data_IF_400307691166
#
_entry.id   IF_400307691166
#
_cell.length_a   1.000
_cell.length_b   1.000
_cell.length_c   1.000
_cell.angle_alpha   90.00
_cell.angle_beta   90.00
_cell.angle_gamma   90.00
#
_symmetry.space_group_name_H-M   'P 1'
#
loop_
_entity.id
_entity.type
_entity.pdbx_description
1 polymer ?
#
# COMPACT_ATOMS: atom_id res chain seq x y z
N UNK A 1 3.57 -14.01 -10.37
CA UNK A 1 3.03 -13.34 -9.88
C UNK A 1 1.41 -13.16 -10.30
N UNK A 2 0.33 -13.46 -8.66
CA UNK A 2 -0.69 -13.70 -8.93
C UNK A 2 -1.70 -12.11 -8.29
N UNK A 3 -2.77 -11.91 -9.14
CA UNK A 3 -3.38 -10.87 -9.13
C UNK A 3 -4.99 -11.82 -8.28
N UNK A 4 -5.69 -11.89 -7.46
CA UNK A 4 -6.80 -11.91 -6.85
C UNK A 4 -8.13 -10.45 -6.81
N UNK A 5 -9.02 -10.74 -7.24
CA UNK A 5 -10.08 -8.91 -7.60
C UNK A 5 -11.02 -9.64 -6.50
N UNK A 6 -11.76 -8.76 -5.69
CA UNK A 6 -12.93 -8.87 -4.92
C UNK A 6 -13.85 -7.60 -5.13
N UNK A 7 -14.42 -7.37 -6.49
CA UNK A 7 -14.68 -6.19 -7.19
C UNK A 7 -16.02 -6.22 -6.68
N UNK A 8 -17.43 -5.57 -5.35
CA UNK A 8 -18.17 -5.75 -5.43
C UNK A 8 -19.55 -4.63 -5.41
N UNK A 9 -18.71 -3.45 -5.52
CA UNK A 9 -18.98 -1.67 -5.50
C UNK A 9 -18.53 -1.32 -6.81
N UNK A 10 -17.08 -1.38 -7.51
CA UNK A 10 -17.10 -0.64 -8.44
C UNK A 10 -18.24 -0.88 -9.28
N UNK A 11 -19.17 -1.78 -9.83
CA UNK A 11 -20.09 -1.79 -10.84
C UNK A 11 -21.34 -0.77 -10.71
N UNK A 12 -21.41 -0.74 -9.20
CA UNK A 12 -23.17 0.19 -8.72
C UNK A 12 -23.13 1.66 -9.20
N UNK A 13 -23.81 1.92 -9.02
CA UNK A 13 -24.27 3.67 -10.12
C UNK A 13 -23.53 4.70 -8.96
N UNK A 14 -23.01 5.22 -9.83
CA UNK A 14 -22.06 6.57 -9.08
C UNK A 14 -22.92 7.30 -8.28
N UNK A 15 -24.01 7.66 -8.02
CA UNK A 15 -24.62 7.81 -7.06
C UNK A 15 -24.86 7.03 -6.03
N UNK A 16 -25.28 5.87 -5.55
CA UNK A 16 -24.88 4.58 -5.21
C UNK A 16 -23.87 4.98 -3.93
N UNK A 17 -22.69 4.57 -4.63
CA UNK A 17 -21.38 4.88 -4.19
C UNK A 17 -21.25 5.83 -3.33
N UNK A 18 -21.73 7.34 -3.98
CA UNK A 18 -21.19 8.33 -3.53
C UNK A 18 -22.02 8.83 -2.25
N UNK A 19 -23.10 7.89 -2.47
CA UNK A 19 -24.43 7.84 -0.96
C UNK A 19 -24.05 7.16 0.01
N UNK A 20 -23.49 5.95 -0.39
CA UNK A 20 -23.06 4.79 0.76
C UNK A 20 -21.86 5.36 1.26
N UNK A 21 -20.72 6.07 0.33
CA UNK A 21 -19.38 5.86 1.03
C UNK A 21 -18.64 6.95 1.21
N UNK A 22 -19.79 8.26 0.25
CA UNK A 22 -19.07 9.42 0.34
C UNK A 22 -18.04 9.80 -0.38
N UNK A 23 -17.83 8.69 -1.27
CA UNK A 23 -16.35 8.27 -2.46
C UNK A 23 -17.14 8.53 -3.91
N UNK A 24 -16.05 9.01 -4.64
CA UNK A 24 -16.38 8.77 -6.26
C UNK A 24 -15.86 7.89 -6.84
N UNK A 25 -16.81 7.24 -7.80
CA UNK A 25 -16.57 6.32 -8.68
C UNK A 25 -15.71 6.51 -9.68
N UNK A 26 -15.25 7.49 -9.74
CA UNK A 26 -14.27 7.82 -10.83
C UNK A 26 -12.70 7.77 -9.67
N UNK A 27 -12.66 8.36 -8.48
CA UNK A 27 -11.63 8.29 -7.92
C UNK A 27 -11.32 6.21 -7.76
N UNK A 28 -12.32 5.36 -7.17
CA UNK A 28 -12.46 3.99 -7.21
C UNK A 28 -11.51 3.06 -8.67
N UNK A 29 -11.91 3.99 -10.14
CA UNK A 29 -11.39 3.48 -11.11
C UNK A 29 -10.42 4.14 -11.03
N UNK A 30 -9.94 5.31 -11.52
CA UNK A 30 -8.54 5.58 -11.00
C UNK A 30 -7.29 4.84 -10.54
N UNK A 31 -7.88 4.35 -8.91
CA UNK A 31 -7.30 3.77 -7.83
C UNK A 31 -7.20 2.70 -8.43
N UNK A 32 -7.92 1.48 -8.83
CA UNK A 32 -7.77 0.18 -9.84
C UNK A 32 -6.81 0.87 -11.14
N UNK A 33 -7.04 1.45 -11.55
CA UNK A 33 -5.72 1.68 -13.01
C UNK A 33 -4.50 1.86 -12.10
N UNK A 34 -4.70 2.72 -11.45
CA UNK A 34 -3.07 3.04 -10.66
C UNK A 34 -2.20 1.86 -10.28
N UNK A 35 -3.17 0.87 -9.47
CA UNK A 35 -2.71 -0.36 -8.84
C UNK A 35 -2.16 -1.39 -10.06
N UNK A 36 -3.11 -1.55 -10.67
CA UNK A 36 -2.81 -2.09 -11.85
C UNK A 36 -1.57 -1.84 -12.75
N UNK A 37 -1.59 -0.63 -13.02
CA UNK A 37 -0.38 -0.12 -13.60
C UNK A 37 1.07 -0.29 -12.69
N UNK A 38 0.95 -0.45 -11.47
CA UNK A 38 1.94 -0.62 -10.67
C UNK A 38 2.68 -1.69 -10.83
N UNK A 39 1.75 -2.94 -10.63
CA UNK A 39 1.73 -4.35 -10.97
C UNK A 39 1.99 -4.76 -12.10
N UNK A 40 2.07 -4.23 -13.41
CA UNK A 40 2.12 -4.14 -14.31
C UNK A 40 4.45 -4.02 -14.39
N UNK A 41 4.07 -2.54 -14.20
CA UNK A 41 5.61 -1.98 -14.05
C UNK A 41 6.32 -3.05 -13.31
N UNK A 42 5.78 -3.46 -12.20
CA UNK A 42 6.78 -4.23 -11.30
C UNK A 42 6.97 -5.65 -12.09
N UNK A 43 6.18 -6.09 -12.89
CA UNK A 43 6.39 -7.60 -13.27
C UNK A 43 7.10 -7.16 -14.91
N UNK A 44 7.83 -6.27 -15.24
CA UNK A 44 8.89 -5.46 -16.21
C UNK A 44 10.11 -4.96 -15.58
N UNK A 45 9.95 -4.68 -14.84
CA UNK A 45 11.67 -3.58 -13.89
C UNK A 45 12.38 -4.57 -13.11
N UNK A 46 13.16 -4.20 -12.72
CA UNK A 46 14.15 -4.67 -11.76
C UNK A 46 14.01 -5.46 -10.55
N UNK A 47 12.17 -5.31 -10.10
CA UNK A 47 11.51 -6.27 -9.17
C UNK A 47 11.43 -7.33 -9.45
N UNK A 48 10.83 -7.79 -10.54
CA UNK A 48 10.31 -8.75 -10.98
C UNK A 48 10.76 -10.04 -9.95
N UNK A 49 11.71 -10.38 -10.05
CA UNK A 49 12.23 -11.61 -9.63
C UNK A 49 11.60 -11.68 -7.70
N UNK A 50 11.59 -10.68 -7.69
CA UNK A 50 11.46 -10.14 -5.59
C UNK A 50 9.76 -10.25 -5.72
N UNK A 51 8.88 -10.28 -7.19
CA UNK A 51 7.85 -10.57 -6.73
C UNK A 51 7.23 -11.15 -7.53
N UNK A 52 7.46 -12.21 -7.98
CA UNK A 52 7.25 -13.24 -8.97
C UNK A 52 6.26 -13.96 -8.13
N UNK A 53 6.66 -14.29 -6.83
CA UNK A 53 5.43 -14.97 -5.80
C UNK A 53 4.57 -14.41 -5.18
N UNK A 54 4.26 -13.16 -5.48
CA UNK A 54 3.78 -12.11 -4.75
C UNK A 54 2.42 -12.55 -4.79
N UNK A 55 1.23 -12.86 -4.26
CA UNK A 55 -0.26 -12.51 -4.53
C UNK A 55 -0.83 -10.92 -3.96
N UNK A 56 -1.60 -10.53 -4.75
CA UNK A 56 -1.93 -9.16 -4.89
C UNK A 56 -3.29 -9.03 -4.69
N UNK A 57 -4.12 -9.14 -3.75
CA UNK A 57 -5.44 -8.96 -3.53
C UNK A 57 -5.96 -7.23 -3.67
N UNK A 58 -7.07 -7.47 -4.51
CA UNK A 58 -7.35 -6.08 -5.00
C UNK A 58 -9.17 -6.05 -4.17
N UNK A 59 -9.52 -5.27 -3.49
CA UNK A 59 -10.52 -4.90 -3.30
C UNK A 59 -11.69 -3.76 -3.07
N UNK A 60 -13.13 -3.80 -3.03
CA UNK A 60 -13.12 -2.57 -2.75
C UNK A 60 -14.37 -2.53 -1.36
N UNK A 61 -14.26 -3.67 -0.28
CA UNK A 61 -14.90 -3.83 0.74
C UNK A 61 -14.98 -2.88 1.76
N UNK A 62 -15.80 -2.40 2.41
CA UNK A 62 -15.77 -0.91 3.49
C UNK A 62 -14.69 -1.41 4.34
N UNK A 63 -13.25 -1.74 4.17
CA UNK A 63 -12.60 -1.73 5.42
C UNK A 63 -11.60 -0.72 5.57
N UNK A 64 -11.06 -0.29 6.39
CA UNK A 64 -10.28 1.24 6.58
C UNK A 64 -8.30 1.20 6.81
N UNK A 65 -8.43 0.43 5.27
CA UNK A 65 -6.86 0.38 5.32
C UNK A 65 -6.62 0.58 3.71
N UNK A 66 -5.86 1.63 3.26
CA UNK A 66 -5.35 1.57 1.59
C UNK A 66 -4.75 0.15 1.17
N UNK A 67 -3.39 -0.07 1.82
CA UNK A 67 -2.55 -1.57 1.58
C UNK A 67 -2.34 -1.65 2.69
N UNK A 68 -1.99 -3.30 2.82
CA UNK A 68 -1.08 -4.19 4.07
C UNK A 68 -0.81 -5.12 3.19
N UNK A 69 0.64 -5.32 3.80
CA UNK A 69 2.18 -6.31 3.44
C UNK A 69 1.05 -7.55 4.38
N UNK A 70 0.21 -8.55 3.98
CA UNK A 70 0.15 -9.61 5.17
C UNK A 70 1.33 -11.10 4.78
N UNK A 71 1.32 -11.85 5.58
CA UNK A 71 2.50 -12.65 5.83
C UNK A 71 1.70 -13.59 6.41
N UNK A 72 1.65 -14.93 5.95
CA UNK A 72 0.67 -16.26 6.47
C UNK A 72 2.02 -17.09 6.77
N UNK A 73 1.52 -17.82 7.87
CA UNK A 73 2.24 -18.88 8.85
C UNK A 73 1.88 -19.91 8.67
N UNK A 74 0.67 -20.30 7.60
CA UNK A 74 0.31 -22.01 7.13
C UNK A 74 1.56 -22.20 5.87
N UNK A 75 1.21 -23.54 6.18
CA UNK A 75 2.13 -24.60 5.02
C UNK A 75 2.98 -24.06 4.14
N UNK A 76 2.74 -23.19 3.57
CA UNK A 76 3.34 -22.75 2.04
C UNK A 76 3.65 -20.97 2.77
N UNK A 77 4.55 -20.64 3.01
CA UNK A 77 4.93 -18.91 3.25
C UNK A 77 4.46 -18.26 2.10
N UNK A 78 3.14 -17.42 1.74
CA UNK A 78 3.23 -17.09 0.76
C UNK A 78 3.14 -15.10 1.05
N UNK A 79 3.37 -14.23 0.75
CA UNK A 79 3.28 -13.08 1.01
C UNK A 79 2.14 -12.59 0.02
N UNK A 80 1.09 -11.74 1.29
CA UNK A 80 0.44 -11.54 0.56
C UNK A 80 0.45 -9.87 0.06
N UNK A 81 -0.11 -8.85 -0.74
CA UNK A 81 -0.54 -7.38 -0.84
C UNK A 81 -1.82 -6.82 -0.60
N UNK A 82 -2.57 -6.88 0.26
CA UNK A 82 -3.79 -6.47 0.11
C UNK A 82 -4.31 -4.90 0.00
N UNK A 83 -4.70 -4.57 -1.28
CA UNK A 83 -5.25 -2.74 -1.52
C UNK A 83 -6.70 -3.04 -1.80
N UNK A 84 -7.14 -1.68 -1.29
CA UNK A 84 -8.34 -1.17 -1.45
C UNK A 84 -8.48 0.13 -1.91
N UNK A 85 -9.29 -0.07 -3.21
CA UNK A 85 -9.52 0.95 -4.02
C UNK A 85 -10.59 1.87 -3.28
N UNK A 86 -11.67 1.21 -2.31
CA UNK A 86 -12.25 1.82 -1.93
C UNK A 86 -11.88 3.04 -0.92
N UNK A 87 -10.89 2.36 -0.36
CA UNK A 87 -10.61 3.21 0.66
C UNK A 87 -8.85 3.96 0.54
N UNK A 88 -8.44 4.28 -0.53
CA UNK A 88 -7.26 4.57 -1.21
C UNK A 88 -8.09 5.99 -1.97
N UNK A 89 -9.27 5.92 -2.51
CA UNK A 89 -10.45 6.76 -3.24
C UNK A 89 -10.73 7.53 -1.99
N UNK A 90 -10.73 7.32 -1.00
CA UNK A 90 -11.38 8.07 0.12
C UNK A 90 -10.13 9.19 1.04
N UNK A 91 -8.74 8.20 0.79
CA UNK A 91 -7.45 8.74 1.59
C UNK A 91 -7.10 9.88 0.51
N UNK A 92 -7.22 9.63 -0.95
CA UNK A 92 -7.25 10.90 -1.85
C UNK A 92 -7.84 12.04 -1.74
N UNK A 93 -9.30 11.41 -1.67
CA UNK A 93 -10.22 12.71 -0.83
C UNK A 93 -10.11 13.95 -0.09
N UNK A 94 -9.63 12.97 1.33
CA UNK A 94 -8.96 13.63 2.22
C UNK A 94 -7.87 14.14 2.12
N UNK A 95 -6.82 14.01 0.88
CA UNK A 95 -5.69 14.82 0.77
C UNK A 95 -4.35 13.97 1.91
N UNK A 96 -4.18 12.61 2.13
CA UNK A 96 -3.53 12.24 2.74
C UNK A 96 -2.40 11.89 1.92
N UNK A 97 -2.55 11.81 0.61
CA UNK A 97 -1.24 11.69 0.12
C UNK A 97 0.06 13.13 -0.21
N UNK A 98 -0.55 14.55 0.99
CA UNK A 98 0.54 15.02 1.01
C UNK A 98 1.11 14.68 2.48
N UNK A 99 0.95 13.81 2.89
CA UNK A 99 1.53 13.07 4.05
C UNK A 99 2.84 12.15 3.81
N UNK A 100 1.83 11.38 2.41
CA UNK A 100 3.04 10.32 2.11
C UNK A 100 3.83 10.90 1.23
N UNK A 101 3.34 11.65 0.04
CA UNK A 101 4.36 12.44 -1.17
C UNK A 101 5.22 13.41 -1.40
N UNK A 102 4.79 14.20 -0.11
CA UNK A 102 5.24 15.73 0.21
C UNK A 102 4.83 16.63 -1.23
N UNK A 103 3.53 16.04 -1.93
CA UNK A 103 3.22 16.91 -3.15
C UNK A 103 2.03 17.52 -3.02
N UNK A 104 1.86 18.71 -3.45
CA UNK A 104 0.17 19.31 -3.69
C UNK A 104 -0.40 18.95 -4.69
N UNK A 105 0.06 18.44 -5.85
CA UNK A 105 -1.05 17.94 -6.90
C UNK A 105 -0.30 16.53 -7.34
N UNK A 106 -1.38 15.26 -6.81
CA UNK A 106 -1.22 14.13 -7.57
C UNK A 106 -2.94 13.76 -7.70
N UNK A 107 -2.40 12.60 -8.63
CA UNK A 107 -3.67 12.24 -9.37
C UNK A 107 -4.51 11.32 -8.37
N UNK A 108 -5.54 10.35 -7.79
CA UNK A 108 -5.70 9.20 -7.59
C UNK A 108 -5.01 7.89 -8.29
N UNK A 109 -4.86 8.34 -9.44
CA UNK A 109 -3.97 6.77 -10.53
C UNK A 109 -2.58 6.95 -9.27
N UNK A 110 -1.77 7.55 -9.25
CA UNK A 110 -0.68 8.13 -9.11
C UNK A 110 -0.68 7.66 -7.16
N UNK A 111 -1.57 8.48 -6.48
CA UNK A 111 -1.84 8.09 -5.24
C UNK A 111 -2.36 6.33 -4.66
N UNK A 112 -2.78 5.78 -5.92
CA UNK A 112 -2.73 4.16 -5.85
C UNK A 112 -2.24 3.40 -6.08
N UNK A 113 -0.98 3.93 -6.96
CA UNK A 113 0.03 3.54 -7.49
C UNK A 113 0.96 3.41 -6.16
N UNK A 114 1.14 4.82 -6.10
CA UNK A 114 2.01 5.19 -5.04
C UNK A 114 2.13 3.97 -3.72
N UNK A 115 0.47 3.84 -3.12
CA UNK A 115 0.39 3.01 -2.19
C UNK A 115 0.65 1.21 -2.30
N UNK A 116 0.26 0.55 -3.47
CA UNK A 116 0.98 -0.64 -4.21
C UNK A 116 2.36 -0.67 -4.07
N UNK A 117 3.10 0.67 -4.38
CA UNK A 117 4.68 0.42 -3.99
C UNK A 117 5.28 0.78 -2.43
N UNK A 118 3.98 1.16 -2.44
CA UNK A 118 4.85 1.19 -0.81
C UNK A 118 4.64 0.00 -0.04
N UNK A 119 3.35 -1.14 -0.11
CA UNK A 119 3.44 -2.50 0.65
C UNK A 119 4.65 -3.07 -0.17
N UNK A 120 5.00 -2.75 -1.37
CA UNK A 120 6.37 -3.71 -1.93
C UNK A 120 7.51 -3.15 -1.47
N UNK A 121 7.26 -2.33 -0.90
CA UNK A 121 8.59 -1.27 -0.47
C UNK A 121 8.81 -2.15 0.88
N UNK A 122 7.87 -2.56 1.56
CA UNK A 122 7.71 -3.25 3.30
C UNK A 122 8.18 -4.37 2.92
N UNK A 123 7.77 -5.60 1.79
CA UNK A 123 8.18 -6.67 0.87
C UNK A 123 10.05 -6.39 0.81
N UNK A 124 10.19 -5.55 0.17
CA UNK A 124 11.71 -5.32 -0.87
C UNK A 124 12.80 -5.26 0.76
N UNK A 125 12.37 -4.07 1.70
CA UNK A 125 13.07 -3.52 2.58
C UNK A 125 13.00 -4.83 3.69
N UNK A 126 12.03 -5.36 4.30
CA UNK A 126 12.11 -6.94 4.93
C UNK A 126 12.94 -8.18 4.50
N UNK A 127 12.97 -8.07 3.24
CA UNK A 127 13.92 -9.02 2.55
C UNK A 127 14.96 -8.63 2.73
N UNK A 128 15.59 -7.31 2.28
CA UNK A 128 16.91 -6.62 2.63
C UNK A 128 17.80 -6.39 3.83
N UNK A 129 16.96 -6.36 4.59
CA UNK A 129 17.06 -5.61 6.36
C UNK A 129 17.34 -6.93 7.27
N UNK A 130 16.25 -8.03 7.00
CA UNK A 130 16.18 -9.32 7.42
C UNK A 130 17.09 -10.06 7.78
N UNK A 131 17.74 -10.68 9.21
CA UNK A 131 19.11 -11.45 9.05
C UNK A 131 18.47 -12.89 8.78
N UNK A 132 17.69 -13.41 8.38
CA UNK A 132 17.21 -14.59 8.03
C UNK A 132 17.84 -15.51 6.67
N UNK A 133 17.97 -16.71 6.52
CA UNK A 133 18.17 -17.34 5.45
C UNK A 133 17.12 -17.91 4.50
N UNK A 134 16.28 -17.88 4.93
CA UNK A 134 14.73 -18.10 4.12
C UNK A 134 13.95 -16.98 3.57
N UNK A 135 13.33 -16.37 2.79
CA UNK A 135 12.64 -15.05 2.57
C UNK A 135 11.79 -14.73 3.75
N UNK A 136 11.15 -15.99 4.69
CA UNK A 136 10.13 -16.09 5.78
C UNK A 136 11.11 -15.16 6.63
N UNK A 137 11.93 -15.86 7.48
CA UNK A 137 12.60 -15.00 8.47
C UNK A 137 13.34 -14.12 8.34
N UNK A 138 13.65 -13.58 7.00
CA UNK A 138 14.48 -12.29 6.93
C UNK A 138 13.16 -11.22 7.31
N UNK A 139 12.07 -11.41 6.37
CA UNK A 139 10.46 -10.60 7.20
C UNK A 139 10.26 -10.47 8.54
N UNK A 140 10.30 -11.59 9.17
CA UNK A 140 10.02 -11.78 10.52
C UNK A 140 10.73 -10.86 11.25
N UNK A 141 11.67 -11.27 11.41
CA UNK A 141 13.24 -10.67 11.92
C UNK A 141 12.97 -9.18 11.62
N UNK A 142 12.90 -8.75 10.45
CA UNK A 142 12.61 -7.43 9.94
C UNK A 142 11.60 -6.42 10.88
N UNK A 143 9.71 -7.26 11.08
CA UNK A 143 8.70 -6.53 11.53
C UNK A 143 9.10 -6.61 12.91
N UNK A 144 9.81 -7.92 13.57
CA UNK A 144 10.18 -7.67 14.70
C UNK A 144 11.27 -6.84 15.23
N UNK A 145 11.98 -6.50 14.93
CA UNK A 145 12.69 -4.96 14.64
C UNK A 145 12.21 -3.70 15.13
N UNK A 146 10.98 -4.29 13.68
CA UNK A 146 10.01 -2.31 13.71
C UNK A 146 9.24 -2.43 15.29
N UNK A 147 8.93 -3.38 15.77
CA UNK A 147 7.72 -3.69 16.21
C UNK A 147 8.01 -2.93 17.73
N UNK A 148 9.17 -2.26 18.25
CA UNK A 148 9.28 -1.52 18.91
C UNK A 148 8.47 0.00 18.92
N UNK A 149 9.04 0.55 17.24
CA UNK A 149 8.79 1.62 16.92
C UNK A 149 7.17 2.57 17.25
N UNK A 150 6.80 0.66 16.57
CA UNK A 150 5.20 0.44 16.84
C UNK A 150 4.33 0.50 17.77
N UNK A 151 4.76 -0.04 18.93
CA UNK A 151 4.32 -0.69 20.26
C UNK A 151 4.40 0.69 20.55
N UNK A 152 5.18 1.91 20.86
CA UNK A 152 5.98 3.39 21.01
C UNK A 152 4.72 4.43 20.35
N UNK A 153 4.85 4.38 19.34
CA UNK A 153 3.54 4.74 18.85
C UNK A 153 1.89 4.21 18.90
N UNK A 154 1.52 3.50 19.16
CA UNK A 154 0.60 3.14 19.84
C UNK A 154 0.24 3.67 21.04
N UNK A 155 1.37 3.22 22.22
CA UNK A 155 1.67 4.05 23.69
C UNK A 155 1.05 5.79 23.71
N UNK A 156 1.73 6.17 22.55
CA UNK A 156 1.71 7.51 22.75
C UNK A 156 0.18 8.39 21.65
N UNK A 157 -0.05 7.36 21.47
CA UNK A 157 -1.41 7.80 20.39
C UNK A 157 -2.44 8.14 21.26
N UNK A 158 -3.58 8.84 21.06
CA UNK A 158 -4.26 9.65 21.71
C UNK A 158 -5.70 9.30 20.84
N UNK A 159 -5.63 9.71 19.58
CA UNK A 159 -7.08 10.03 18.91
C UNK A 159 -7.05 8.69 17.38
N UNK A 160 -5.58 8.49 17.29
CA UNK A 160 -5.24 7.71 16.16
C UNK A 160 -5.55 8.00 14.65
N UNK A 161 -6.79 9.32 14.35
CA UNK A 161 -6.64 9.53 13.37
C UNK A 161 -6.34 11.24 13.18
N UNK A 162 -5.62 11.97 13.48
CA UNK A 162 -5.37 13.43 13.24
C UNK A 162 -4.11 13.55 12.53
N UNK A 163 -3.47 14.85 12.00
CA UNK A 163 -2.28 14.56 11.00
C UNK A 163 -1.23 14.39 11.77
N UNK A 164 -1.58 15.16 13.00
CA UNK A 164 -0.04 14.91 13.89
C UNK A 164 0.30 13.47 13.91
N UNK A 165 -0.58 12.61 14.32
CA UNK A 165 0.16 11.15 14.56
C UNK A 165 0.11 10.87 13.55
N UNK A 166 -0.98 10.50 12.23
CA UNK A 166 -0.62 10.46 11.12
C UNK A 166 0.97 10.49 10.56
N UNK A 167 1.39 11.84 10.64
CA UNK A 167 2.74 12.38 10.42
C UNK A 167 4.00 11.61 11.12
N UNK A 168 3.45 11.38 12.41
CA UNK A 168 4.23 10.72 13.61
C UNK A 168 4.27 8.78 13.14
N UNK A 169 3.09 8.60 12.64
CA UNK A 169 3.18 7.50 11.83
C UNK A 169 4.17 6.94 10.58
N UNK A 170 4.23 7.55 9.52
CA UNK A 170 4.94 7.46 8.34
C UNK A 170 6.14 8.04 8.84
N UNK A 171 6.60 8.48 9.58
CA UNK A 171 7.93 9.14 10.08
C UNK A 171 8.81 7.62 11.29
N UNK A 172 8.10 7.03 11.27
CA UNK A 172 8.56 5.52 11.99
C UNK A 172 9.60 4.56 10.70
N UNK A 173 10.97 4.50 11.37
CA UNK A 173 11.69 4.45 10.11
C UNK A 173 11.54 3.07 8.89
N UNK A 174 10.38 1.83 8.82
CA UNK A 174 10.16 1.10 7.90
C UNK A 174 8.64 1.90 7.04
N UNK A 175 8.29 2.80 7.77
CA UNK A 175 7.05 3.58 6.75
C UNK A 175 7.86 4.11 5.97
N UNK A 176 8.55 4.71 6.74
CA UNK A 176 9.61 6.26 6.02
C UNK A 176 10.52 5.34 4.93
N UNK A 177 10.80 4.02 5.14
CA UNK A 177 11.52 3.64 3.99
C UNK A 177 10.90 2.84 3.07
N UNK A 178 9.74 2.45 3.56
CA UNK A 178 8.61 2.21 1.99
C UNK A 178 7.87 3.42 1.46
N UNK A 179 7.67 4.48 2.08
CA UNK A 179 7.50 6.01 1.04
C UNK A 179 8.44 6.45 0.42
N UNK A 180 9.58 6.14 0.83
CA UNK A 180 10.71 7.09 0.18
C UNK A 180 11.15 5.35 -1.44
N UNK A 181 10.86 4.54 -1.38
CA UNK A 181 11.25 3.39 -2.37
C UNK A 181 9.70 3.57 -3.31
N UNK A 182 8.85 3.28 -2.71
CA UNK A 182 7.14 3.92 -3.61
C UNK A 182 7.75 5.35 -3.95
N UNK A 183 8.24 6.91 -3.68
CA UNK A 183 8.33 7.73 -3.94
C UNK A 183 9.41 7.63 -5.68
N UNK A 184 10.36 6.79 -5.07
CA UNK A 184 11.38 6.48 -6.09
C UNK A 184 10.83 5.44 -7.57
N UNK A 185 10.32 4.99 -7.37
CA UNK A 185 9.81 3.75 -8.30
C UNK A 185 8.66 4.12 -8.85
N UNK A 186 7.60 5.25 -8.78
CA UNK A 186 6.55 6.12 -8.69
C UNK A 186 7.09 6.78 -10.18
N UNK A 187 8.45 7.71 -9.74
CA UNK A 187 8.61 8.80 -10.38
C UNK A 187 9.17 7.56 -11.59
N UNK A 188 9.84 6.85 -11.51
CA UNK A 188 10.64 5.69 -12.87
C UNK A 188 9.67 5.15 -13.81
N UNK A 189 8.35 4.89 -12.87
CA UNK A 189 6.81 4.27 -13.90
C UNK A 189 5.89 4.96 -14.67
N UNK A 190 6.34 6.47 -14.25
CA UNK A 190 5.55 7.77 -14.85
C UNK A 190 6.51 8.50 -15.63
N UNK A 191 7.99 7.99 -15.78
CA UNK A 191 8.46 8.90 -16.65
C UNK A 191 8.98 7.18 -17.80
N UNK A 192 8.26 6.18 -17.79
CA UNK A 192 8.27 5.11 -18.48
C UNK A 192 6.93 4.63 -19.74
N UNK A 193 5.91 5.36 -19.13
CA UNK A 193 4.66 5.26 -19.20
C UNK A 193 4.42 6.61 -20.77
#
# INVERSE_FOLDING_TARGET
>A
MKIIELIDYLDDESSSIKKKFGVSKLHMIDAYNGIHAAIEWLSTSIYKKVVEDIVFNITDEPINFPGELGVYEEDLFQPVIYLNIMAIAEDYKKKEYLLEMDQWEVTCFEYAAFVCLHEVGHLFHGLVGGSGTEKRDRLFDYFDKGEYFYKRFVAEMKYGYTYKEKKKYRNIPHEKAADNFAKQCLRIMLDEL
#
